data_IF_560000212303
#
_entry.id   IF_560000212303
#
_cell.length_a   1.000
_cell.length_b   1.000
_cell.length_c   1.000
_cell.angle_alpha   90.00
_cell.angle_beta   90.00
_cell.angle_gamma   90.00
#
_symmetry.space_group_name_H-M   'P 1'
#
loop_
_entity.id
_entity.type
_entity.pdbx_description
1 polymer ?
#
# COMPACT_ATOMS: atom_id res chain seq x y z
N UNK A 1 6.03 -13.95 18.12
CA UNK A 1 5.72 -12.43 17.29
C UNK A 1 5.22 -12.07 15.42
N UNK A 2 4.20 -11.53 14.86
CA UNK A 2 3.53 -11.86 13.71
C UNK A 2 4.89 -11.37 12.84
N UNK A 3 4.93 -12.51 11.74
CA UNK A 3 5.63 -12.01 10.70
C UNK A 3 4.87 -10.84 9.64
N UNK A 4 5.44 -10.13 9.36
CA UNK A 4 4.93 -8.88 7.88
C UNK A 4 5.42 -9.18 6.88
N UNK A 5 4.58 -9.24 5.82
CA UNK A 5 4.37 -8.84 3.95
C UNK A 5 4.42 -7.53 4.01
N UNK A 6 5.41 -7.05 3.39
CA UNK A 6 5.13 -5.99 2.90
C UNK A 6 5.16 -5.69 1.41
N UNK A 7 3.54 -5.88 0.90
CA UNK A 7 3.29 -5.86 -0.17
C UNK A 7 3.56 -3.98 -1.14
N UNK A 8 4.63 -3.87 -2.25
CA UNK A 8 4.77 -3.27 -2.40
C UNK A 8 4.21 -3.11 -3.96
N UNK A 9 3.08 -2.08 -4.68
CA UNK A 9 2.53 -2.26 -6.22
C UNK A 9 3.75 -1.44 -6.73
N UNK A 10 3.95 -1.60 -7.81
CA UNK A 10 5.11 -0.78 -8.87
C UNK A 10 4.84 -1.13 -9.99
N UNK A 11 5.21 0.26 -11.08
CA UNK A 11 4.53 0.43 -12.59
C UNK A 11 6.17 1.12 -13.04
N UNK A 12 6.53 0.52 -14.38
CA UNK A 12 7.88 1.40 -14.77
C UNK A 12 8.41 2.90 -14.16
N UNK A 13 8.39 2.81 -13.05
CA UNK A 13 9.12 3.44 -12.08
C UNK A 13 10.74 3.45 -11.37
N UNK A 14 11.64 2.58 -11.78
CA UNK A 14 12.90 2.31 -11.25
C UNK A 14 13.69 2.99 -10.13
N UNK A 15 13.43 4.33 -10.65
CA UNK A 15 14.47 5.31 -9.28
C UNK A 15 13.18 5.37 -8.35
N UNK A 16 12.04 5.27 -8.35
CA UNK A 16 11.17 5.49 -7.24
C UNK A 16 11.29 4.39 -6.20
N UNK A 17 11.08 3.42 -6.90
CA UNK A 17 10.87 1.95 -6.10
C UNK A 17 12.35 1.91 -5.80
N UNK A 18 13.62 2.16 -6.26
CA UNK A 18 14.83 1.85 -5.18
C UNK A 18 14.98 2.44 -4.18
N UNK A 19 14.54 4.32 -4.24
CA UNK A 19 13.64 4.58 -2.71
C UNK A 19 13.49 4.31 -1.78
N UNK A 20 12.29 3.73 -2.46
CA UNK A 20 10.99 2.75 -1.77
C UNK A 20 11.97 1.51 -1.01
N UNK A 21 12.43 0.68 -1.59
CA UNK A 21 12.91 -0.31 -1.24
C UNK A 21 14.41 -0.16 -0.37
N UNK A 22 15.32 0.87 -0.44
CA UNK A 22 15.60 1.45 0.18
C UNK A 22 15.28 1.95 2.15
N UNK A 23 14.47 2.32 2.01
CA UNK A 23 13.19 2.66 3.09
C UNK A 23 13.38 1.93 3.76
N UNK A 24 12.75 -0.15 2.88
CA UNK A 24 12.30 -0.63 3.85
C UNK A 24 13.61 -1.32 4.23
N UNK A 25 14.76 -1.15 3.47
CA UNK A 25 16.02 -2.02 3.85
C UNK A 25 16.67 -1.15 4.94
N UNK A 26 16.15 0.38 5.26
CA UNK A 26 16.41 0.86 6.43
C UNK A 26 15.38 0.82 7.46
N UNK A 27 14.68 -0.25 7.35
CA UNK A 27 13.52 -0.22 8.53
C UNK A 27 14.33 -1.20 10.00
N UNK A 28 14.08 -0.84 11.19
CA UNK A 28 14.84 -1.19 12.59
C UNK A 28 13.96 -2.31 12.88
N UNK A 29 13.17 -3.03 12.01
CA UNK A 29 12.24 -3.87 12.46
C UNK A 29 12.89 -5.12 11.24
N UNK A 30 13.45 -6.55 11.65
CA UNK A 30 13.78 -7.49 10.77
C UNK A 30 13.01 -8.39 10.78
N UNK A 31 11.78 -8.49 11.11
CA UNK A 31 11.37 -10.02 11.08
C UNK A 31 10.03 -9.57 9.99
N UNK A 32 10.53 -8.99 9.23
CA UNK A 32 9.41 -9.09 7.40
C UNK A 32 10.02 -9.35 6.56
N UNK A 33 9.56 -9.61 5.44
CA UNK A 33 9.74 -10.04 3.53
C UNK A 33 9.08 -8.40 3.06
N UNK A 34 9.58 -8.52 1.86
CA UNK A 34 8.76 -7.62 1.04
C UNK A 34 8.80 -8.43 -0.53
N UNK A 35 7.63 -8.20 -0.85
CA UNK A 35 6.96 -8.42 -2.03
C UNK A 35 6.50 -7.04 -2.72
N UNK A 36 7.54 -7.28 -4.26
CA UNK A 36 7.49 -6.06 -5.10
C UNK A 36 6.49 -6.82 -6.06
N UNK A 37 4.81 -6.45 -6.18
CA UNK A 37 4.11 -6.35 -7.00
C UNK A 37 3.71 -5.80 -8.12
N UNK A 38 4.51 -6.52 -9.36
CA UNK A 38 5.01 -5.44 -10.66
C UNK A 38 4.11 -5.68 -11.95
N UNK A 39 3.60 -4.82 -11.74
CA UNK A 39 2.18 -5.04 -13.10
C UNK A 39 2.63 -5.01 -14.14
N UNK A 40 3.70 -5.91 -14.70
CA UNK A 40 4.48 -5.27 -16.18
C UNK A 40 5.25 -4.39 -16.67
N UNK A 41 6.35 -3.98 -15.15
CA UNK A 41 7.52 -3.30 -15.74
C UNK A 41 8.40 -3.89 -16.86
N UNK A 42 8.97 -3.03 -17.62
CA UNK A 42 10.26 -3.62 -18.25
C UNK A 42 11.24 -3.89 -17.66
N UNK A 43 12.52 -4.46 -18.52
CA UNK A 43 13.40 -4.97 -17.86
C UNK A 43 14.07 -4.01 -16.49
N UNK A 44 14.22 -2.67 -16.65
CA UNK A 44 15.31 -1.53 -16.27
C UNK A 44 14.36 -1.82 -14.33
N UNK A 45 12.86 -2.39 -14.17
CA UNK A 45 12.11 -2.50 -12.55
C UNK A 45 13.00 -3.96 -12.19
N UNK A 46 13.52 -4.76 -13.31
CA UNK A 46 13.67 -6.17 -12.21
C UNK A 46 14.95 -6.10 -12.36
N UNK A 47 15.57 -5.26 -12.82
CA UNK A 47 16.87 -5.23 -12.98
C UNK A 47 17.47 -4.35 -11.45
N UNK A 48 16.17 -3.35 -11.25
CA UNK A 48 16.60 -2.17 -9.99
C UNK A 48 16.55 -3.57 -8.94
N UNK A 49 14.99 -4.37 -8.75
CA UNK A 49 14.42 -5.30 -7.66
C UNK A 49 16.30 -6.09 -7.52
N UNK A 50 16.44 -6.56 -8.32
CA UNK A 50 17.75 -7.60 -8.51
C UNK A 50 18.96 -6.96 -7.73
N UNK A 51 18.86 -5.57 -8.09
CA UNK A 51 20.12 -4.76 -7.31
C UNK A 51 19.65 -4.86 -6.03
N UNK A 52 18.94 -4.61 -5.51
CA UNK A 52 18.47 -3.96 -4.05
C UNK A 52 18.02 -5.57 -3.21
N UNK A 53 17.33 -6.71 -3.75
CA UNK A 53 17.63 -8.38 -3.33
C UNK A 53 18.86 -8.51 -2.87
N UNK A 54 20.07 -7.74 -3.58
CA UNK A 54 21.45 -8.50 -2.90
C UNK A 54 22.06 -7.50 -1.78
N UNK A 55 21.18 -6.15 -1.44
CA UNK A 55 21.67 -5.59 -0.62
C UNK A 55 20.82 -5.43 0.72
N UNK A 56 19.85 -6.56 0.62
CA UNK A 56 18.48 -6.16 1.76
C UNK A 56 18.98 -7.16 2.57
N UNK A 57 18.83 -7.28 3.96
CA UNK A 57 18.99 -7.87 4.93
C UNK A 57 17.75 -9.05 5.18
N UNK A 58 16.83 -8.64 4.75
CA UNK A 58 14.97 -8.97 4.50
C UNK A 58 14.96 -9.61 3.50
N UNK A 59 14.21 -10.74 2.94
CA UNK A 59 14.01 -11.34 1.30
C UNK A 59 12.99 -10.45 0.94
N UNK A 60 13.67 -9.95 -0.21
CA UNK A 60 12.39 -9.42 -1.22
C UNK A 60 12.32 -10.13 -2.38
N UNK A 61 11.45 -10.62 -2.51
CA UNK A 61 10.54 -11.33 -3.69
C UNK A 61 9.95 -10.63 -4.77
N UNK A 62 9.81 -10.72 -5.80
CA UNK A 62 9.60 -10.43 -6.81
C UNK A 62 8.18 -11.10 -7.82
N UNK A 63 6.98 -10.56 -7.37
CA UNK A 63 5.91 -10.70 -7.86
C UNK A 63 5.76 -9.99 -9.46
N UNK A 64 5.44 -10.65 -10.52
CA UNK A 64 5.46 -10.11 -12.01
C UNK A 64 4.45 -10.55 -12.50
N UNK A 65 3.65 -9.82 -13.52
CA UNK A 65 3.02 -10.22 -14.43
C UNK A 65 2.81 -9.61 -15.59
N UNK A 66 2.07 -10.04 -16.52
CA UNK A 66 2.44 -9.18 -18.17
C UNK A 66 1.89 -8.12 -18.05
N UNK A 67 2.52 -7.55 -18.82
CA UNK A 67 1.70 -5.67 -18.95
C UNK A 67 0.35 -5.79 -19.70
N UNK A 68 -0.59 -5.85 -19.62
CA UNK A 68 -2.14 -6.17 -19.97
C UNK A 68 -3.20 -5.00 -19.34
N UNK A 69 -2.51 -4.01 -19.47
CA UNK A 69 -2.94 -2.27 -18.79
C UNK A 69 -3.76 -2.63 -17.63
N UNK A 70 -3.87 -1.55 -16.40
CA UNK A 70 -3.94 -1.46 -15.19
C UNK A 70 -4.10 -2.35 -14.66
N UNK A 71 -3.87 -3.32 -13.63
CA UNK A 71 -4.38 -4.35 -13.30
C UNK A 71 -3.79 -4.42 -11.97
N UNK A 72 -3.66 -3.43 -11.14
CA UNK A 72 -3.67 -3.40 -9.93
C UNK A 72 -4.01 -4.67 -8.58
N UNK A 73 -5.40 -4.93 -8.73
CA UNK A 73 -5.76 -5.56 -7.86
C UNK A 73 -5.34 -6.98 -8.48
N UNK A 74 -5.24 -7.72 -9.16
CA UNK A 74 -4.29 -8.91 -10.02
C UNK A 74 -3.29 -9.08 -9.36
N UNK A 75 -2.24 -8.03 -9.90
CA UNK A 75 -0.97 -8.22 -9.11
C UNK A 75 -0.70 -7.99 -7.49
N UNK A 76 -1.53 -7.58 -6.90
CA UNK A 76 -1.47 -7.20 -5.17
C UNK A 76 -1.78 -8.78 -4.81
N UNK A 77 -3.26 -9.40 -5.16
CA UNK A 77 -3.37 -10.83 -5.33
C UNK A 77 -2.59 -12.02 -6.03
N UNK A 78 -1.67 -11.78 -6.79
CA UNK A 78 -0.36 -12.57 -6.48
C UNK A 78 0.41 -12.43 -5.81
N UNK A 79 0.71 -11.46 -5.22
CA UNK A 79 1.82 -10.91 -4.09
C UNK A 79 0.93 -11.21 -3.03
N UNK A 80 0.05 -11.16 -2.67
CA UNK A 80 -0.88 -11.59 -1.13
C UNK A 80 -0.52 -13.24 -1.48
N UNK A 81 -0.76 -13.77 -2.28
CA UNK A 81 -0.64 -15.58 -2.81
C UNK A 81 0.92 -15.99 -2.26
N UNK A 82 1.31 -15.54 -2.84
CA UNK A 82 3.43 -15.58 -2.52
C UNK A 82 3.71 -15.08 -0.74
N UNK A 83 3.14 -14.43 -0.40
CA UNK A 83 3.39 -13.82 0.70
C UNK A 83 3.36 -14.82 2.37
N UNK A 84 4.27 -14.84 3.38
CA UNK A 84 4.20 -15.69 4.16
C UNK A 84 4.23 -14.94 5.59
N UNK A 85 3.50 -13.68 5.78
CA UNK A 85 3.72 -13.02 7.01
C UNK A 85 2.11 -13.03 7.45
N UNK A 86 2.14 -13.20 8.42
CA UNK A 86 0.73 -13.40 8.88
C UNK A 86 0.01 -11.82 8.62
N UNK A 87 0.42 -10.50 9.04
CA UNK A 87 -0.06 -9.53 8.60
C UNK A 87 0.86 -8.99 7.35
N UNK A 88 -0.22 -8.52 6.23
CA UNK A 88 -0.06 -8.07 4.80
C UNK A 88 0.13 -6.51 4.92
N UNK A 89 0.98 -5.69 4.46
CA UNK A 89 0.79 -4.37 4.46
C UNK A 89 1.16 -3.84 3.48
N UNK A 90 0.06 -3.23 2.47
CA UNK A 90 0.15 -2.44 1.27
C UNK A 90 0.90 -1.13 1.45
N UNK A 91 1.90 -1.19 0.05
CA UNK A 91 2.36 0.10 -0.29
C UNK A 91 2.79 0.45 -1.61
N UNK A 92 2.67 1.61 -2.00
CA UNK A 92 3.35 2.01 -3.70
C UNK A 92 4.34 2.23 -3.63
N UNK A 93 4.82 2.23 -4.49
CA UNK A 93 6.54 2.02 -5.28
C UNK A 93 7.36 3.05 -5.11
N UNK A 94 6.42 4.12 -5.06
CA UNK A 94 6.23 5.82 -4.92
C UNK A 94 6.35 6.14 -3.29
N UNK A 95 5.85 5.27 -2.40
CA UNK A 95 5.80 5.64 -1.05
C UNK A 95 6.87 5.50 0.00
N UNK A 96 8.27 6.39 0.18
CA UNK A 96 8.92 5.91 1.10
C UNK A 96 8.22 6.28 2.63
N UNK A 97 8.80 5.35 2.81
CA UNK A 97 8.58 4.48 4.22
C UNK A 97 9.65 4.90 6.00
N UNK A 98 8.73 5.49 6.69
CA UNK A 98 9.79 6.14 8.47
C UNK A 98 10.25 4.82 8.71
N UNK A 99 11.41 4.93 9.30
CA UNK A 99 12.06 3.82 9.81
C UNK A 99 11.58 2.62 11.08
N UNK A 100 10.39 3.13 11.40
CA UNK A 100 9.26 2.55 12.48
C UNK A 100 8.42 1.57 11.74
N UNK A 101 8.05 2.10 10.42
CA UNK A 101 6.85 1.58 9.61
C UNK A 101 6.27 0.35 9.62
N UNK A 102 7.19 -0.94 9.72
CA UNK A 102 6.85 -2.21 9.64
C UNK A 102 6.45 -2.35 11.62
N UNK A 103 7.64 -1.68 12.38
CA UNK A 103 7.36 -2.35 13.57
C UNK A 103 5.75 -1.20 14.28
N UNK A 104 5.58 0.01 13.66
CA UNK A 104 4.32 0.14 13.59
C UNK A 104 2.99 -0.41 13.38
N UNK A 105 3.31 -0.89 12.22
CA UNK A 105 1.69 -1.54 11.54
C UNK A 105 1.97 -2.35 12.39
N UNK A 106 2.81 -3.42 12.86
CA UNK A 106 2.92 -5.03 13.61
C UNK A 106 2.47 -4.68 15.04
N UNK A 107 2.62 -3.24 15.75
CA UNK A 107 1.86 -3.02 16.99
C UNK A 107 0.56 -2.59 16.80
N UNK A 108 -0.24 -1.80 15.88
CA UNK A 108 -1.13 -1.54 15.62
C UNK A 108 -2.30 -2.78 15.16
N UNK A 109 -1.33 -3.97 14.92
CA UNK A 109 -2.45 -4.87 13.90
C UNK A 109 -3.04 -5.53 15.50
N UNK A 110 -4.71 -5.61 15.44
CA UNK A 110 -5.62 -6.27 16.24
C UNK A 110 -6.18 -7.31 15.03
N UNK A 111 -6.53 -8.67 15.87
CA UNK A 111 -8.01 -9.30 15.10
C UNK A 111 -8.62 -8.76 14.81
N UNK A 112 -9.71 -9.06 13.85
CA UNK A 112 -10.93 -8.38 13.25
C UNK A 112 -10.76 -6.81 13.14
N UNK A 113 -9.61 -6.58 12.79
CA UNK A 113 -9.21 -4.93 12.12
C UNK A 113 -7.99 -5.21 11.02
N UNK A 114 -8.64 -3.93 10.23
CA UNK A 114 -7.55 -3.51 9.53
C UNK A 114 -6.88 -1.83 9.86
N UNK A 115 -5.70 -2.04 9.96
CA UNK A 115 -5.08 -0.89 9.93
C UNK A 115 -5.00 0.32 8.78
N UNK A 116 -5.55 1.72 9.09
CA UNK A 116 -5.36 2.67 7.56
C UNK A 116 -4.23 3.33 8.52
N UNK A 117 -3.32 4.24 7.75
CA UNK A 117 -2.37 5.39 8.22
C UNK A 117 -2.85 6.38 6.99
N UNK A 118 -1.66 7.13 7.14
CA UNK A 118 -1.55 8.86 5.95
C UNK A 118 -0.81 8.65 5.20
N UNK A 119 -1.07 9.55 4.52
CA UNK A 119 -0.36 9.31 3.10
C UNK A 119 0.52 11.60 3.22
N UNK A 120 1.49 11.34 3.38
CA UNK A 120 2.41 12.84 2.98
C UNK A 120 2.82 13.09 1.66
N UNK A 121 1.93 14.18 1.11
CA UNK A 121 2.75 14.53 -0.36
C UNK A 121 3.98 15.21 -0.43
N UNK A 122 5.10 14.51 -0.90
CA UNK A 122 6.36 15.46 -1.11
C UNK A 122 5.78 16.37 -2.71
N UNK A 123 6.45 17.40 -2.15
CA UNK A 123 6.55 18.21 -3.68
C UNK A 123 7.65 17.98 -4.62
N UNK A 124 7.01 18.20 -5.88
CA UNK A 124 7.63 18.57 -7.35
C UNK A 124 9.65 18.21 -7.07
N UNK A 125 9.45 20.06 -6.32
CA UNK A 125 10.82 20.18 -6.14
C UNK A 125 11.31 19.51 -5.18
N UNK A 126 11.05 19.41 -3.67
CA UNK A 126 11.87 18.24 -3.03
C UNK A 126 11.87 17.15 -3.68
N UNK A 127 11.34 16.33 -4.14
CA UNK A 127 11.47 15.28 -4.91
C UNK A 127 12.33 15.13 -5.72
N UNK A 128 11.99 16.01 -6.85
CA UNK A 128 13.64 16.17 -8.06
C UNK A 128 14.88 16.17 -7.34
N UNK A 129 14.91 16.91 -6.08
CA UNK A 129 15.94 17.06 -5.20
C UNK A 129 16.61 15.84 -4.63
N UNK A 130 15.32 14.95 -3.98
CA UNK A 130 15.33 14.26 -3.35
C UNK A 130 15.91 12.25 -3.96
N UNK A 131 15.40 12.50 -5.44
CA UNK A 131 15.72 11.59 -6.58
C UNK A 131 17.18 11.56 -6.96
N UNK A 132 17.71 12.85 -7.34
CA UNK A 132 18.94 12.98 -7.91
C UNK A 132 20.29 13.46 -6.98
N UNK A 133 19.64 13.50 -5.35
CA UNK A 133 20.94 13.31 -4.96
C UNK A 133 20.59 12.13 -3.53
N UNK A 134 20.12 11.45 -4.19
CA UNK A 134 19.32 9.95 -2.98
C UNK A 134 19.37 10.39 -2.11
N UNK A 135 18.24 11.19 -1.53
CA UNK A 135 18.57 11.70 -0.05
C UNK A 135 17.81 10.65 0.81
N UNK A 136 18.28 9.65 2.07
CA UNK A 136 17.40 9.30 2.97
C UNK A 136 16.75 9.96 3.75
N UNK A 137 15.49 10.86 3.61
CA UNK A 137 15.04 11.57 4.19
C UNK A 137 14.44 10.25 5.13
N UNK A 138 13.48 8.92 4.74
CA UNK A 138 13.16 8.49 5.95
C UNK A 138 13.72 8.43 7.27
N UNK A 139 14.90 8.47 7.20
CA UNK A 139 15.74 8.62 8.53
C UNK A 139 16.02 9.75 9.32
N UNK A 140 15.71 11.29 8.66
CA UNK A 140 15.18 12.44 9.15
C UNK A 140 14.72 12.41 10.84
N UNK A 141 15.36 13.27 11.45
CA UNK A 141 14.77 13.49 12.85
C UNK A 141 13.10 14.20 12.10
N UNK A 142 12.30 13.95 12.89
CA UNK A 142 10.67 13.70 12.75
C UNK A 142 10.72 15.53 12.87
N UNK A 143 11.21 16.18 13.46
CA UNK A 143 11.41 17.76 13.63
C UNK A 143 11.92 18.38 12.69
N UNK A 144 12.91 18.05 11.77
CA UNK A 144 13.33 17.95 10.37
C UNK A 144 12.25 18.11 9.13
N UNK A 145 11.79 16.72 9.33
CA UNK A 145 10.54 16.62 8.25
C UNK A 145 9.26 17.65 8.22
N UNK A 146 9.37 18.04 9.97
CA UNK A 146 7.98 18.58 10.42
C UNK A 146 8.62 20.20 9.61
N UNK A 147 9.54 20.96 10.08
CA UNK A 147 10.07 21.79 9.36
C UNK A 147 10.34 22.19 7.63
N UNK A 148 10.67 20.42 7.15
CA UNK A 148 10.09 20.70 5.93
C UNK A 148 8.88 20.67 5.18
N UNK A 149 7.66 19.84 6.04
CA UNK A 149 6.25 20.77 5.55
C UNK A 149 5.75 22.07 6.42
N UNK A 150 6.71 23.00 7.04
CA UNK A 150 6.33 24.10 6.94
C UNK A 150 6.73 25.29 6.20
N UNK A 151 8.19 24.48 5.54
CA UNK A 151 8.81 25.12 3.84
C UNK A 151 8.08 25.05 2.91
N UNK A 152 6.34 24.23 2.63
CA UNK A 152 5.85 23.98 1.59
C UNK A 152 6.70 22.82 0.74
N UNK A 153 7.29 22.15 1.18
CA UNK A 153 8.12 20.92 0.45
C UNK A 153 6.91 19.91 0.45
N UNK A 154 5.89 19.60 2.02
CA UNK A 154 4.93 18.48 1.51
C UNK A 154 3.75 18.85 2.46
N UNK A 155 2.68 18.52 1.93
CA UNK A 155 1.17 18.88 2.17
C UNK A 155 0.64 19.00 4.03
N UNK A 156 1.45 18.02 4.52
CA UNK A 156 0.88 17.65 6.14
C UNK A 156 1.71 17.08 7.07
N UNK A 157 2.82 18.70 7.27
CA UNK A 157 3.81 18.74 8.41
C UNK A 157 3.41 17.78 9.47
N UNK A 158 2.19 18.16 10.14
CA UNK A 158 1.57 17.66 11.78
C UNK A 158 1.71 16.01 11.28
N UNK A 159 2.11 15.13 10.51
CA UNK A 159 1.78 13.69 10.66
C UNK A 159 3.48 13.79 11.08
N UNK A 160 4.28 14.45 11.03
CA UNK A 160 5.82 14.07 12.03
C UNK A 160 5.34 14.04 13.33
N UNK A 161 4.76 14.75 13.52
CA UNK A 161 4.52 15.33 15.22
C UNK A 161 3.21 14.01 15.77
N UNK A 162 4.28 12.37 16.89
CA UNK A 162 4.08 11.59 17.28
C UNK A 162 3.09 12.21 18.54
N UNK A 163 1.57 12.74 18.07
CA UNK A 163 0.63 12.91 18.92
C UNK A 163 -0.15 11.73 19.24
N UNK A 164 -0.27 10.99 20.88
CA UNK A 164 -0.72 9.94 21.48
C UNK A 164 -2.50 10.11 20.61
N UNK A 165 -2.60 8.99 19.79
CA UNK A 165 -4.52 8.73 19.67
C UNK A 165 -5.17 7.90 21.19
N UNK A 166 -6.39 8.56 21.40
CA UNK A 166 -6.98 8.18 22.30
C UNK A 166 -7.75 7.27 21.91
N UNK A 167 -8.52 6.06 22.34
CA UNK A 167 -9.25 4.75 21.90
C UNK A 167 -10.05 5.14 20.99
N UNK A 168 -10.80 6.66 21.27
CA UNK A 168 -11.98 7.22 20.54
C UNK A 168 -11.38 7.49 19.50
N UNK A 169 -10.27 8.22 19.17
CA UNK A 169 -9.90 8.83 17.50
C UNK A 169 -9.62 7.06 16.82
N UNK A 170 -8.82 5.99 17.33
CA UNK A 170 -8.73 5.05 16.35
C UNK A 170 -9.68 3.94 16.24
N UNK A 171 -11.04 4.52 16.78
CA UNK A 171 -11.98 3.63 16.38
C UNK A 171 -13.36 4.89 15.72
N UNK A 172 -12.91 5.99 15.66
CA UNK A 172 -14.01 6.93 14.86
C UNK A 172 -14.73 6.81 13.99
N UNK A 173 -13.73 5.85 12.77
CA UNK A 173 -14.56 5.78 11.67
C UNK A 173 -14.18 3.93 11.39
N UNK A 174 -14.86 3.03 12.25
CA UNK A 174 -14.58 1.78 12.50
C UNK A 174 -15.45 0.90 11.32
N UNK A 175 -16.66 1.46 11.03
CA UNK A 175 -17.60 0.88 9.84
C UNK A 175 -17.38 1.76 8.38
N UNK A 176 -16.29 2.46 8.82
CA UNK A 176 -16.30 3.88 7.38
C UNK A 176 -14.93 3.14 6.51
N UNK A 177 -15.72 2.96 5.04
CA UNK A 177 -14.46 2.39 4.05
C UNK A 177 -13.72 3.90 3.58
N UNK A 178 -14.78 4.93 3.57
CA UNK A 178 -14.22 6.44 2.87
C UNK A 178 -13.16 6.75 3.31
N UNK A 179 -12.17 7.08 2.72
CA UNK A 179 -10.74 8.07 2.85
C UNK A 179 -9.90 7.05 3.50
N UNK A 180 -10.35 5.45 3.20
CA UNK A 180 -9.20 4.39 3.37
C UNK A 180 -8.05 4.79 2.15
N UNK A 181 -6.49 4.65 2.24
CA UNK A 181 -5.75 5.20 1.51
C UNK A 181 -4.90 3.56 1.03
N UNK A 182 -5.56 2.98 -0.05
CA UNK A 182 -4.77 1.81 -0.48
C UNK A 182 -3.14 1.40 0.00
N UNK A 183 -2.03 2.53 -1.06
CA UNK A 183 -1.32 2.31 -0.12
C UNK A 183 -0.63 2.47 1.25
N UNK A 184 -1.45 2.39 2.11
CA UNK A 184 -1.45 2.67 3.60
C UNK A 184 -2.08 1.65 4.76
N UNK A 185 -2.38 0.46 3.83
CA UNK A 185 -3.57 -0.49 4.76
C UNK A 185 -2.57 -1.60 5.02
N UNK A 186 -2.96 -2.30 6.50
CA UNK A 186 -2.64 -3.32 6.87
C UNK A 186 -3.70 -3.90 7.83
N UNK A 187 -3.46 -5.66 7.86
CA UNK A 187 -4.86 -6.34 8.08
C UNK A 187 -3.97 -7.75 7.99
N UNK A 188 -4.74 -8.72 8.81
CA UNK A 188 -4.36 -9.99 8.94
C UNK A 188 -4.46 -10.69 7.59
N UNK A 189 -3.42 -11.78 7.10
CA UNK A 189 -3.47 -12.20 6.24
C UNK A 189 -4.98 -13.19 5.99
N UNK A 190 -5.46 -13.89 6.94
CA UNK A 190 -6.63 -14.72 7.42
C UNK A 190 -7.74 -13.63 6.83
N UNK A 191 -7.65 -12.71 7.46
CA UNK A 191 -8.87 -11.52 7.26
C UNK A 191 -9.15 -10.99 5.13
N UNK A 192 -7.84 -11.23 4.81
CA UNK A 192 -7.63 -10.70 3.62
C UNK A 192 -8.05 -11.93 2.65
N UNK A 193 -7.62 -13.10 2.97
CA UNK A 193 -8.30 -14.08 2.49
C UNK A 193 -9.90 -14.44 2.94
N UNK A 194 -9.83 -14.29 4.06
CA UNK A 194 -11.87 -14.61 3.78
C UNK A 194 -12.48 -14.11 3.06
N UNK A 195 -12.06 -12.75 2.68
CA UNK A 195 -12.92 -11.83 2.04
C UNK A 195 -12.60 -11.55 0.54
N UNK A 196 -11.65 -12.64 -0.07
CA UNK A 196 -11.02 -13.33 -1.16
C UNK A 196 -9.92 -12.36 -1.90
N UNK A 197 -9.65 -11.12 -1.40
CA UNK A 197 -8.28 -10.10 -1.56
C UNK A 197 -8.84 -9.27 -2.17
N UNK A 198 -8.66 -8.51 -3.55
CA UNK A 198 -9.09 -7.37 -3.59
C UNK A 198 -10.10 -8.06 -5.14
N UNK A 199 -11.12 -7.03 -5.76
CA UNK A 199 -11.59 -7.72 -6.77
C UNK A 199 -10.64 -7.31 -8.19
N UNK A 200 -10.31 -8.17 -9.08
CA UNK A 200 -9.46 -8.30 -10.20
C UNK A 200 -10.74 -7.78 -11.70
N UNK A 201 -11.85 -7.73 -10.95
CA UNK A 201 -13.02 -6.88 -12.09
C UNK A 201 -12.27 -5.47 -12.30
N UNK A 202 -12.27 -4.85 -11.14
CA UNK A 202 -11.20 -3.59 -11.29
C UNK A 202 -9.88 -3.12 -12.14
N UNK A 203 -9.98 -2.60 -13.56
CA UNK A 203 -8.94 -2.29 -14.13
C UNK A 203 -9.17 -1.19 -14.36
N UNK A 204 -8.06 -0.44 -14.39
CA UNK A 204 -7.65 1.15 -14.64
C UNK A 204 -7.71 1.44 -12.97
N UNK A 205 -8.08 3.20 -13.11
CA UNK A 205 -7.21 3.95 -11.50
C UNK A 205 -8.74 4.03 -10.63
N UNK A 206 -8.80 3.66 -10.73
CA UNK A 206 -9.47 3.63 -8.72
C UNK A 206 -10.88 3.00 -8.22
N UNK A 207 -11.24 3.24 -6.90
CA UNK A 207 -12.32 2.53 -6.42
C UNK A 207 -11.86 1.16 -6.12
N UNK A 208 -10.39 0.56 -6.13
CA UNK A 208 -10.31 -1.04 -5.85
C UNK A 208 -10.36 -0.66 -4.43
N UNK A 209 -9.44 0.26 -3.99
CA UNK A 209 -9.05 0.24 -2.32
C UNK A 209 -10.39 0.23 -1.69
N UNK A 210 -11.28 0.92 -2.00
CA UNK A 210 -12.86 1.27 -1.75
C UNK A 210 -13.42 0.14 -1.39
N UNK A 211 -13.61 -0.65 -2.66
CA UNK A 211 -14.40 -2.12 -2.75
C UNK A 211 -13.76 -2.77 -1.77
N UNK A 212 -12.67 -3.08 -1.55
CA UNK A 212 -11.59 -4.12 -0.58
C UNK A 212 -11.82 -3.56 0.46
N UNK A 213 -12.27 -2.49 1.03
CA UNK A 213 -12.49 -1.95 2.15
C UNK A 213 -13.50 -1.98 3.16
N UNK A 214 -14.37 -1.82 1.87
CA UNK A 214 -16.12 -1.69 2.06
C UNK A 214 -16.46 -3.73 2.50
N UNK A 215 -15.48 -4.08 1.78
CA UNK A 215 -15.63 -5.75 1.77
C UNK A 215 -15.56 -6.72 3.02
N UNK A 216 -14.05 -5.66 3.45
CA UNK A 216 -14.02 -6.00 4.64
C UNK A 216 -14.68 -5.68 5.74
N UNK A 217 -15.05 -4.23 5.62
CA UNK A 217 -16.14 -3.85 6.95
C UNK A 217 -17.24 -4.93 6.30
N UNK A 218 -18.29 -5.63 5.73
CA UNK A 218 -19.42 -6.48 5.88
C UNK A 218 -18.66 -7.61 6.10
N UNK A 219 -17.56 -8.04 5.80
CA UNK A 219 -16.90 -9.38 6.53
C UNK A 219 -16.82 -9.27 8.51
N UNK A 220 -17.34 -8.04 8.81
CA UNK A 220 -17.18 -7.53 10.41
C UNK A 220 -15.62 -7.63 10.78
N UNK A 221 -14.80 -6.66 9.58
CA UNK A 221 -13.57 -6.16 9.87
C UNK A 221 -13.55 -4.80 10.05
N UNK A 222 -12.85 -3.88 11.18
CA UNK A 222 -13.32 -2.80 11.70
C UNK A 222 -12.16 -2.03 10.94
N UNK A 223 -12.58 -0.51 10.82
CA UNK A 223 -11.12 0.03 10.76
C UNK A 223 -10.32 0.63 12.02
N UNK A 224 -9.17 0.80 11.99
CA UNK A 224 -8.62 1.23 12.82
C UNK A 224 -7.42 2.03 12.47
N UNK A 225 -7.73 3.44 12.55
CA UNK A 225 -7.08 4.62 12.15
C UNK A 225 -5.96 5.31 12.99
N UNK A 226 -4.70 4.96 12.41
CA UNK A 226 -3.15 5.23 12.84
C UNK A 226 -2.56 6.51 11.88
N UNK A 227 -3.23 7.46 13.02
CA UNK A 227 -2.89 8.52 11.85
C UNK A 227 -1.48 9.01 12.17
N UNK A 228 -0.79 8.82 13.25
CA UNK A 228 0.69 9.95 13.56
C UNK A 228 1.55 8.61 13.85
N UNK A 229 1.28 7.16 13.51
CA UNK A 229 2.24 6.04 13.86
C UNK A 229 3.56 6.14 13.14
N UNK A 230 2.64 5.64 11.59
CA UNK A 230 3.79 6.09 10.69
C UNK A 230 3.00 6.64 9.24
N UNK A 231 3.25 7.74 8.75
CA UNK A 231 3.16 8.04 7.45
C UNK A 231 3.94 7.47 6.83
N UNK A 232 2.88 7.07 5.23
CA UNK A 232 4.34 7.05 3.76
C UNK A 232 4.19 8.25 3.14
N UNK A 233 5.30 8.44 2.33
CA UNK A 233 6.04 9.65 2.11
C UNK A 233 5.84 9.43 0.71
N UNK A 234 5.04 9.91 -0.20
CA UNK A 234 4.66 10.19 -1.61
C UNK A 234 5.55 11.17 -2.57
N UNK A 235 6.07 10.44 -3.17
CA UNK A 235 6.98 11.08 -4.55
C UNK A 235 6.47 12.11 -4.84
N UNK A 236 6.50 12.93 -5.46
CA UNK A 236 5.67 13.66 -6.38
C UNK A 236 5.80 12.97 -8.06
N UNK A 237 5.08 12.45 -8.69
CA UNK A 237 5.06 12.03 -9.98
C UNK A 237 4.03 13.41 -10.50
N UNK A 238 4.37 14.14 -11.61
CA UNK A 238 3.60 14.52 -12.68
C UNK A 238 2.18 13.62 -12.92
N UNK A 239 1.02 14.14 -13.47
CA UNK A 239 -0.07 13.66 -13.59
C UNK A 239 0.31 13.08 -15.06
N UNK A 240 1.00 12.99 -15.61
CA UNK A 240 1.16 12.22 -17.16
C UNK A 240 1.17 11.06 -16.98
N UNK A 241 -0.39 10.56 -16.92
CA UNK A 241 -0.89 9.82 -17.34
C UNK A 241 -0.05 9.12 -18.59
N UNK A 242 0.30 7.55 -18.49
CA UNK A 242 0.51 6.74 -19.76
C UNK A 242 -0.25 6.55 -20.08
N UNK A 243 -0.85 6.40 -21.35
CA UNK A 243 -1.30 5.99 -22.16
C UNK A 243 -2.72 5.13 -21.38
N UNK A 244 -2.05 4.16 -20.47
CA UNK A 244 -2.61 2.64 -19.86
C UNK A 244 -4.27 3.60 -18.90
N UNK A 245 -4.35 4.81 -18.46
CA UNK A 245 -5.71 5.42 -17.93
C UNK A 245 -6.53 5.94 -19.08
N UNK A 246 -6.47 6.21 -20.51
CA UNK A 246 -7.00 6.75 -21.59
C UNK A 246 -8.40 6.33 -21.85
N UNK A 247 -8.68 5.05 -21.33
CA UNK A 247 -9.88 4.70 -21.10
C UNK A 247 -10.57 4.77 -20.06
N UNK A 248 -11.77 4.76 -20.51
CA UNK A 248 -13.41 5.08 -19.75
C UNK A 248 -13.51 3.73 -18.25
N UNK A 249 -13.05 4.29 -16.85
CA UNK A 249 -13.18 3.40 -16.04
C UNK A 249 -14.54 2.66 -15.90
N UNK A 250 -14.56 1.29 -16.16
CA UNK A 250 -16.10 0.73 -15.19
C UNK A 250 -16.23 0.35 -14.15
N UNK A 251 -15.04 1.03 -13.72
CA UNK A 251 -14.87 1.21 -11.35
C UNK A 251 -16.24 1.59 -11.05
N UNK A 252 -16.86 2.94 -11.16
CA UNK A 252 -18.06 3.41 -10.51
C UNK A 252 -19.04 2.33 -10.54
N UNK A 253 -19.34 1.75 -11.72
CA UNK A 253 -20.31 0.94 -12.27
C UNK A 253 -20.06 -0.27 -11.68
N UNK A 254 -18.68 -1.18 -11.05
CA UNK A 254 -19.00 -2.00 -10.69
C UNK A 254 -19.06 -1.47 -8.77
N UNK A 255 -18.44 -0.46 -8.23
CA UNK A 255 -18.95 -0.19 -7.23
C UNK A 255 -20.16 0.03 -6.60
N UNK A 256 -20.92 0.39 -7.69
CA UNK A 256 -22.37 0.87 -7.59
C UNK A 256 -22.68 -0.48 -7.55
N UNK A 257 -22.64 -1.27 -8.30
CA UNK A 257 -23.51 -2.91 -7.68
C UNK A 257 -22.82 -3.28 -6.61
N UNK A 258 -21.67 -3.42 -6.19
CA UNK A 258 -21.05 -3.60 -4.50
C UNK A 258 -22.04 -2.83 -3.35
N UNK A 259 -22.42 -1.67 -3.79
CA UNK A 259 -23.05 -0.64 -2.79
C UNK A 259 -24.69 -0.89 -2.89
N UNK A 260 -24.83 -1.37 -3.99
CA UNK A 260 -26.38 -2.14 -4.11
C UNK A 260 -26.11 -3.68 -3.67
N UNK A 261 -25.67 -4.07 -3.47
CA UNK A 261 -25.70 -5.71 -3.00
C UNK A 261 -25.20 -5.47 -1.46
N UNK A 262 -25.93 -5.53 -0.67
CA UNK A 262 -25.68 -4.53 0.37
C UNK A 262 -24.84 -5.81 1.64
N UNK A 263 -25.01 -7.55 0.98
CA UNK A 263 -24.24 -8.30 1.81
C UNK A 263 -23.71 -8.74 1.11
N UNK A 264 -22.94 -8.36 -0.21
CA UNK A 264 -21.74 -9.22 -0.79
C UNK A 264 -20.63 -8.35 0.11
N UNK A 265 -19.67 -9.16 0.46
CA UNK A 265 -18.23 -9.13 0.82
C UNK A 265 -17.20 -9.98 0.58
N UNK A 266 -17.31 -10.67 -0.51
CA UNK A 266 -16.66 -11.28 -2.18
C UNK A 266 -16.36 -10.74 -2.89
N UNK A 267 -15.16 -10.73 -4.02
CA UNK A 267 -15.19 -10.10 -4.93
C UNK A 267 -15.83 -10.71 -6.23
N UNK A 268 -16.45 -10.20 -7.37
CA UNK A 268 -16.60 -11.12 -8.62
C UNK A 268 -15.75 -12.05 -8.95
N UNK A 269 -14.21 -10.90 -9.27
CA UNK A 269 -13.22 -11.87 -9.56
C UNK A 269 -12.23 -11.81 -8.71
N UNK A 270 -11.20 -12.91 -8.46
CA UNK A 270 -10.36 -12.89 -7.78
C UNK A 270 -9.68 -14.41 -7.74
N UNK A 271 -8.46 -14.86 -8.00
CA UNK A 271 -7.61 -15.83 -8.08
C UNK A 271 -7.26 -16.10 -6.94
N UNK A 272 -7.60 -15.11 -5.80
CA UNK A 272 -7.25 -15.80 -4.30
C UNK A 272 -8.69 -16.72 -3.76
N UNK A 273 -9.72 -16.31 -4.53
CA UNK A 273 -11.01 -17.79 -4.26
C UNK A 273 -10.72 -18.44 -5.04
N UNK A 274 -11.07 -19.95 -4.34
CA UNK A 274 -11.44 -20.79 -4.98
C UNK A 274 -11.72 -20.95 -6.47
N UNK A 275 -11.26 -21.76 -7.62
CA UNK A 275 -12.48 -21.91 -8.21
C UNK A 275 -13.80 -22.75 -7.84
N UNK A 276 -14.89 -22.33 -8.19
CA UNK A 276 -15.45 -23.08 -8.03
C UNK A 276 -16.07 -24.19 -9.21
N UNK A 277 -16.04 -25.19 -8.62
CA UNK A 277 -15.62 -26.57 -9.46
C UNK A 277 -16.83 -26.77 -10.21
N UNK A 278 -16.79 -26.53 -11.49
CA UNK A 278 -17.91 -26.57 -12.22
C UNK A 278 -18.07 -27.93 -12.12
N UNK A 279 -19.08 -28.47 -11.68
CA UNK A 279 -19.62 -29.57 -11.88
C UNK A 279 -20.59 -30.09 -13.34
#
# INVERSE_FOLDING_TARGET
>A
MHKVSVIVSTYNWPEALEMVLQSLIDQKDDNFEVIVADDGSGPETAQTIAKMQKKSPVPIKHFWQEDQGYRLSRVRNGAIAMSEGDIIVFTDGDCCLMSNFVSSHRKAAEANCFVTGKRVFLKERFTKLAMKNRLRFHKWPRAILFMLGLTGNCNRPFQFIPIPQSQKSLWEHANCWKKAQGCNIAAFKDDILKIGGFDEAYEGHGLEDSDFVLRMIRAGIRRKNVEYTSPVLHLFHGRSMPSRHANASKNPGYFNNLEAEADRFTPVKSSLLPVAETA
#
